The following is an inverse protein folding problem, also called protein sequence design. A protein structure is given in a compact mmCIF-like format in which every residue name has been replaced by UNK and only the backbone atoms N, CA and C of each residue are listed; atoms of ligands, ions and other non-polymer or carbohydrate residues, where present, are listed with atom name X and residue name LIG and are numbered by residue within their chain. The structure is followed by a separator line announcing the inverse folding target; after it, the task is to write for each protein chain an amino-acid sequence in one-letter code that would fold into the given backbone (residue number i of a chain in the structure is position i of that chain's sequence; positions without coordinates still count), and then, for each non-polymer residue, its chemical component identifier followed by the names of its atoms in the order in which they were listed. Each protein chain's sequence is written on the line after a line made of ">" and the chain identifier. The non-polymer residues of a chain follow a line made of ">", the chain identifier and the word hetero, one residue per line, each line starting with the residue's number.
data_IF_880971123180
#
_entry.id   IF_880971123180
#
_cell.length_a   1.000
_cell.length_b   1.000
_cell.length_c   1.000
_cell.angle_alpha   90.00
_cell.angle_beta   90.00
_cell.angle_gamma   90.00
#
_symmetry.space_group_name_H-M   'P 1'
#
loop_
_entity.id
_entity.type
_entity.pdbx_description
1 polymer ?
#
# COMPACT_ATOMS: atom_id res chain seq x y z
N UNK A 1 20.41 22.62 33.73
CA UNK A 1 19.11 23.31 32.78
C UNK A 1 18.72 22.22 32.30
N UNK A 2 17.23 22.07 33.10
CA UNK A 2 17.45 20.43 32.18
C UNK A 2 16.36 20.25 30.64
N UNK A 3 16.85 19.57 29.83
CA UNK A 3 16.57 20.07 28.35
C UNK A 3 15.04 19.62 28.24
N UNK A 4 14.34 20.91 27.96
CA UNK A 4 13.23 20.16 27.75
C UNK A 4 12.95 19.70 26.28
N UNK A 5 12.46 18.13 26.42
CA UNK A 5 12.29 17.22 25.30
C UNK A 5 11.36 18.02 24.38
N UNK A 6 11.59 17.69 22.88
CA UNK A 6 10.37 18.35 22.08
C UNK A 6 8.99 17.46 22.29
N UNK A 7 8.02 18.30 22.14
CA UNK A 7 6.77 17.21 21.97
C UNK A 7 6.89 15.79 21.05
N UNK A 8 7.67 16.37 20.16
CA UNK A 8 7.68 14.62 19.42
C UNK A 8 8.42 13.89 19.91
N UNK A 9 9.14 14.26 20.50
CA UNK A 9 10.28 12.99 21.88
C UNK A 9 9.21 12.02 22.90
N UNK A 10 8.01 12.87 22.88
CA UNK A 10 7.01 12.74 23.92
C UNK A 10 6.08 11.30 23.42
N UNK A 11 5.81 11.71 22.16
CA UNK A 11 4.69 10.17 21.54
C UNK A 11 5.36 9.27 20.71
N UNK A 12 6.72 9.08 20.80
CA UNK A 12 7.27 8.44 19.79
C UNK A 12 6.92 8.06 18.61
N UNK A 13 6.55 9.32 18.01
CA UNK A 13 6.62 9.09 16.16
C UNK A 13 7.49 8.83 15.66
N UNK A 14 7.55 7.96 15.22
CA UNK A 14 8.83 6.80 14.28
C UNK A 14 8.96 7.94 12.99
N UNK A 15 9.86 8.57 12.43
CA UNK A 15 9.72 9.18 11.40
C UNK A 15 9.39 8.08 10.38
N UNK A 16 8.77 8.53 9.17
CA UNK A 16 8.60 7.82 7.55
C UNK A 16 10.07 8.26 7.34
N UNK A 17 11.26 7.50 7.61
CA UNK A 17 11.97 7.42 6.63
C UNK A 17 12.68 7.17 5.58
N UNK A 18 11.77 8.19 4.95
CA UNK A 18 12.02 7.56 2.92
C UNK A 18 11.56 9.21 2.75
N UNK A 19 12.89 9.72 2.45
CA UNK A 19 13.26 11.57 1.99
C UNK A 19 12.46 10.94 0.87
N UNK A 20 12.60 10.17 -0.39
CA UNK A 20 11.96 10.05 -1.39
C UNK A 20 10.42 10.20 -1.72
N UNK A 21 10.36 11.18 -2.98
CA UNK A 21 8.93 11.02 -2.97
C UNK A 21 8.48 9.74 -3.36
N UNK A 22 6.98 10.10 -4.01
CA UNK A 22 6.04 8.74 -3.64
C UNK A 22 6.08 8.67 -5.31
N UNK A 23 6.52 9.67 -6.69
CA UNK A 23 7.53 9.05 -7.80
C UNK A 23 8.57 8.62 -7.31
N UNK A 24 9.53 8.80 -6.94
CA UNK A 24 11.26 8.14 -7.09
C UNK A 24 10.99 6.77 -5.62
N UNK A 25 10.03 6.15 -5.00
CA UNK A 25 9.66 5.41 -4.46
C UNK A 25 8.85 4.10 -5.65
N UNK A 26 8.76 4.43 -6.81
CA UNK A 26 8.08 4.06 -7.63
C UNK A 26 6.77 3.75 -8.31
N UNK A 27 6.01 4.97 -7.25
CA UNK A 27 4.52 5.12 -7.05
C UNK A 27 4.09 6.42 -8.28
N UNK A 28 4.58 6.57 -9.29
CA UNK A 28 4.74 7.74 -10.30
C UNK A 28 3.95 7.04 -11.66
N UNK A 29 3.89 7.81 -12.54
CA UNK A 29 3.18 7.92 -13.74
C UNK A 29 2.73 6.35 -14.63
N UNK A 30 3.67 5.92 -14.30
CA UNK A 30 4.25 4.28 -15.00
C UNK A 30 3.31 3.55 -14.25
N UNK A 31 3.11 3.57 -12.68
CA UNK A 31 2.34 2.87 -11.55
C UNK A 31 1.28 3.13 -11.70
N UNK A 32 0.58 4.25 -12.26
CA UNK A 32 -0.60 4.94 -12.16
C UNK A 32 -1.33 4.01 -13.60
N UNK A 33 -0.59 4.31 -14.40
CA UNK A 33 -1.04 3.11 -16.22
C UNK A 33 -1.00 1.88 -15.78
N UNK A 34 -0.02 1.10 -15.14
CA UNK A 34 0.12 -0.63 -14.40
C UNK A 34 -1.58 -0.19 -13.45
N UNK A 35 -1.80 0.14 -12.53
CA UNK A 35 -2.61 -0.13 -11.56
C UNK A 35 -4.21 0.33 -12.29
N UNK A 36 -4.17 1.09 -13.09
CA UNK A 36 -5.25 1.34 -13.91
C UNK A 36 -5.71 0.06 -15.03
N UNK A 37 -5.05 -0.31 -15.45
CA UNK A 37 -5.51 -1.70 -16.06
C UNK A 37 -5.35 -2.86 -15.56
N UNK A 38 -4.76 -2.55 -14.60
CA UNK A 38 -4.59 -4.22 -13.94
C UNK A 38 -6.44 -4.17 -13.21
N UNK A 39 -6.67 -2.96 -12.70
CA UNK A 39 -7.95 -2.96 -12.05
C UNK A 39 -9.43 -3.07 -13.22
N UNK A 40 -8.92 -2.79 -14.37
CA UNK A 40 -9.61 -3.08 -15.73
C UNK A 40 -10.61 -4.59 -15.30
N UNK A 41 -9.58 -5.15 -15.45
CA UNK A 41 -9.38 -6.85 -15.97
C UNK A 41 -10.03 -7.19 -14.17
N UNK A 42 -9.74 -6.54 -13.41
CA UNK A 42 -9.67 -7.26 -11.73
C UNK A 42 -10.62 -6.24 -11.19
N UNK A 43 -11.80 -6.47 -11.04
CA UNK A 43 -12.64 -4.74 -10.85
C UNK A 43 -13.06 -5.39 -9.40
N UNK A 44 -12.82 -6.47 -8.56
CA UNK A 44 -13.42 -6.75 -7.19
C UNK A 44 -12.35 -7.03 -6.41
N UNK A 45 -12.33 -6.80 -4.81
CA UNK A 45 -11.45 -6.81 -3.92
C UNK A 45 -11.32 -8.51 -3.60
N UNK A 46 -10.32 -8.66 -3.97
CA UNK A 46 -9.70 -10.23 -3.48
C UNK A 46 -9.84 -10.88 -2.32
N UNK A 47 -9.31 -9.74 -1.18
CA UNK A 47 -9.76 -10.38 0.29
C UNK A 47 -10.65 -10.74 0.73
N UNK A 48 -12.19 -9.00 -0.31
CA UNK A 48 -13.43 -9.28 0.43
C UNK A 48 -13.86 -10.74 0.08
N UNK A 49 -13.86 -11.36 -1.16
CA UNK A 49 -13.94 -12.60 -1.90
C UNK A 49 -13.51 -13.34 -1.75
N UNK A 50 -11.90 -13.53 -0.65
CA UNK A 50 -11.75 -14.60 -0.07
C UNK A 50 -11.93 -14.85 1.13
N UNK A 51 -12.63 -14.12 1.82
CA UNK A 51 -12.74 -14.03 3.24
C UNK A 51 -13.79 -14.42 3.42
N UNK A 52 -14.92 -13.94 2.72
CA UNK A 52 -16.01 -13.54 3.13
C UNK A 52 -17.63 -13.61 1.68
N UNK A 53 -16.84 -13.78 0.61
CA UNK A 53 -17.32 -14.41 -0.47
C UNK A 53 -18.33 -13.21 -1.17
N UNK A 54 -17.98 -11.60 -0.87
CA UNK A 54 -18.52 -10.75 -1.48
C UNK A 54 -17.88 -9.85 -2.05
N UNK A 55 -18.41 -9.71 -3.31
CA UNK A 55 -18.16 -8.84 -4.85
C UNK A 55 -18.29 -7.20 -4.29
N UNK A 56 -16.47 -6.97 -3.92
CA UNK A 56 -16.98 -5.40 -3.10
C UNK A 56 -15.93 -5.08 -4.62
N UNK A 57 -15.93 -3.68 -4.86
CA UNK A 57 -15.56 -3.12 -5.97
C UNK A 57 -13.96 -2.74 -5.27
N UNK A 58 -13.15 -2.61 -6.32
CA UNK A 58 -11.51 -2.36 -5.86
C UNK A 58 -11.24 -0.70 -6.43
N UNK A 59 -10.82 -0.50 -4.72
CA UNK A 59 -10.47 1.09 -5.20
C UNK A 59 -8.75 0.84 -5.30
N UNK A 60 -7.83 0.25 -5.05
CA UNK A 60 -6.63 0.28 -5.40
C UNK A 60 -5.88 -0.70 -5.90
N UNK A 61 -4.66 -0.47 -6.22
CA UNK A 61 -4.22 -2.64 -6.21
C UNK A 61 -2.50 -2.04 -4.94
N UNK A 62 -2.59 -3.75 -4.79
CA UNK A 62 -1.07 -3.24 -3.94
C UNK A 62 -0.15 -4.62 -3.82
N UNK A 63 1.04 -4.75 -3.82
CA UNK A 63 1.67 -6.12 -3.38
C UNK A 63 1.53 -7.12 -3.19
N UNK A 64 1.36 -8.01 -3.37
CA UNK A 64 1.29 -9.59 -2.70
C UNK A 64 2.19 -9.28 -1.95
N UNK A 65 3.35 -9.82 -1.76
CA UNK A 65 4.22 -9.71 -1.23
C UNK A 65 5.31 -7.99 -1.24
N UNK A 66 5.74 -7.41 0.20
CA UNK A 66 6.76 -6.27 0.39
C UNK A 66 7.49 -6.38 -1.03
N UNK A 67 7.76 -5.29 -1.61
CA UNK A 67 8.37 -4.77 -2.54
C UNK A 67 9.83 -3.48 -1.88
N UNK A 68 10.48 -3.66 -2.68
CA UNK A 68 12.01 -2.55 -1.95
C UNK A 68 11.66 -1.18 -2.60
N UNK A 69 11.41 -1.26 -3.85
CA UNK A 69 11.15 0.11 -4.18
C UNK A 69 10.88 -0.36 -6.05
N UNK A 70 10.87 0.29 -7.10
CA UNK A 70 10.99 0.27 -8.13
C UNK A 70 11.98 -0.94 -8.89
N UNK A 71 12.90 -0.85 -8.17
CA UNK A 71 14.60 -1.62 -8.83
C UNK A 71 14.12 -2.85 -8.78
N UNK A 72 13.26 -3.57 -7.48
CA UNK A 72 13.09 -4.80 -7.49
C UNK A 72 11.96 -5.28 -8.88
N UNK A 73 12.66 -6.77 -9.02
CA UNK A 73 11.83 -7.25 -10.16
C UNK A 73 10.47 -7.53 -9.85
N UNK A 74 9.94 -7.53 -8.51
CA UNK A 74 8.66 -7.61 -8.21
C UNK A 74 7.46 -6.54 -8.07
N UNK A 75 8.30 -5.31 -8.48
CA UNK A 75 7.39 -4.53 -8.43
C UNK A 75 6.60 -3.89 -9.36
N UNK A 76 7.07 -4.59 -10.91
CA UNK A 76 6.23 -4.70 -11.66
C UNK A 76 5.73 -6.08 -12.49
N UNK A 77 5.88 -7.11 -11.52
CA UNK A 77 5.35 -7.94 -11.81
C UNK A 77 4.04 -8.52 -11.57
N UNK A 78 3.10 -8.42 -12.23
CA UNK A 78 1.12 -8.45 -12.38
C UNK A 78 1.15 -9.93 -11.57
N UNK A 79 1.97 -11.03 -11.56
CA UNK A 79 1.78 -11.94 -10.29
C UNK A 79 2.05 -11.82 -8.94
N UNK A 80 2.57 -10.45 -8.85
CA UNK A 80 2.88 -9.67 -6.96
C UNK A 80 1.61 -8.57 -7.15
N UNK A 81 0.20 -8.50 -7.72
CA UNK A 81 -0.71 -7.73 -7.43
C UNK A 81 -1.95 -8.22 -6.93
N UNK A 82 -2.54 -7.49 -6.33
CA UNK A 82 -3.79 -7.88 -5.60
C UNK A 82 -4.81 -6.33 -5.75
N UNK A 83 -6.01 -6.68 -5.95
CA UNK A 83 -7.04 -5.33 -6.02
C UNK A 83 -7.24 -5.60 -4.48
N UNK A 84 -7.38 -4.51 -4.09
CA UNK A 84 -8.17 -4.82 -2.69
C UNK A 84 -9.23 -2.75 -2.32
N UNK A 85 -10.17 -3.48 -1.62
CA UNK A 85 -10.58 -2.23 -1.28
C UNK A 85 -9.95 -1.51 -0.21
N UNK A 86 -10.86 0.21 -0.01
CA UNK A 86 -9.38 0.45 1.03
C UNK A 86 -9.52 0.21 2.43
N UNK A 87 -10.61 -0.56 3.00
CA UNK A 87 -10.81 -1.63 4.18
C UNK A 87 -10.04 -2.62 4.22
N UNK A 88 -9.78 -3.49 3.28
CA UNK A 88 -8.77 -4.32 3.36
C UNK A 88 -7.66 -4.43 3.19
N UNK A 89 -7.14 -3.20 2.36
CA UNK A 89 -5.69 -2.54 2.08
C UNK A 89 -5.30 -2.28 3.87
N UNK A 90 -5.78 -1.28 4.57
CA UNK A 90 -5.67 -1.04 5.79
C UNK A 90 -5.59 -1.89 6.69
N UNK A 91 -6.51 -2.96 7.00
CA UNK A 91 -6.36 -4.21 7.43
C UNK A 91 -4.96 -4.87 7.31
N UNK A 92 -4.40 -5.03 5.68
CA UNK A 92 -3.02 -5.72 5.12
C UNK A 92 -2.04 -4.76 5.91
N UNK A 93 -2.39 -3.24 5.77
CA UNK A 93 -0.88 -2.35 5.84
C UNK A 93 -0.77 -2.23 7.59
N UNK A 94 -1.59 -2.00 8.05
CA UNK A 94 -1.65 -1.82 9.85
C UNK A 94 -2.10 -2.82 10.37
N UNK A 95 -2.01 -4.33 9.73
CA UNK A 95 -2.21 -5.57 10.92
C UNK A 95 -3.65 -5.50 11.79
N UNK A 96 -4.81 -4.82 11.22
CA UNK A 96 -6.10 -4.82 12.10
C UNK A 96 -6.22 -3.36 12.90
N UNK A 97 -7.54 -2.71 12.35
CA UNK A 97 -8.08 -1.75 12.94
C UNK A 97 -9.61 -1.92 12.61
N UNK A 98 -10.30 -2.69 13.82
CA UNK A 98 -12.06 -3.03 13.72
C UNK A 98 -12.41 -0.97 13.65
#
# INVERSE_FOLDING_TARGET
>A
MSRVKSRRERFGLKRPDDRRTATERGYGGRWARVSKRWRESNPNCAMCWEREGIVTPVDLVDHIEAVSGPADPRFFDETNFQSLCRRCHAIKTHGETL
#
